data_IF_726554040726
#
_entry.id   IF_726554040726
#
_cell.length_a   1.000
_cell.length_b   1.000
_cell.length_c   1.000
_cell.angle_alpha   90.00
_cell.angle_beta   90.00
_cell.angle_gamma   90.00
#
_symmetry.space_group_name_H-M   'P 1'
#
loop_
_entity.id
_entity.type
_entity.pdbx_description
1 polymer ?
#
# COMPACT_ATOMS: atom_id res chain seq x y z
N UNK A 1 -10.66 12.11 -3.12
CA UNK A 1 -9.42 11.51 -2.14
C UNK A 1 -10.11 11.07 -1.25
N UNK A 2 -9.92 9.56 -0.79
CA UNK A 2 -10.42 8.85 0.71
C UNK A 2 -9.27 8.59 1.13
N UNK A 3 -9.07 8.65 2.50
CA UNK A 3 -7.84 8.78 3.25
C UNK A 3 -8.17 8.37 4.57
N UNK A 4 -7.70 8.09 5.55
CA UNK A 4 -8.64 7.50 6.61
C UNK A 4 -6.83 7.93 7.92
N UNK A 5 -6.86 8.11 8.94
CA UNK A 5 -5.56 8.47 9.90
C UNK A 5 -5.79 7.20 10.89
N UNK A 6 -4.27 6.51 10.13
CA UNK A 6 -3.85 5.66 10.72
C UNK A 6 -2.70 5.79 11.78
N UNK A 7 -2.46 6.07 12.73
CA UNK A 7 -1.33 6.38 13.72
C UNK A 7 -0.38 6.04 13.50
N UNK A 8 -0.41 4.52 13.24
CA UNK A 8 1.09 3.60 13.48
C UNK A 8 1.42 3.23 12.40
N UNK A 9 1.00 4.02 10.86
CA UNK A 9 1.51 4.21 9.58
C UNK A 9 2.72 5.48 9.80
N UNK A 10 2.18 6.35 10.79
CA UNK A 10 3.16 7.38 10.84
C UNK A 10 4.28 7.32 10.90
N UNK A 11 4.76 6.37 11.73
CA UNK A 11 6.44 5.54 11.62
C UNK A 11 7.16 5.07 10.41
N UNK A 12 5.97 4.90 9.60
CA UNK A 12 6.33 4.67 8.17
C UNK A 12 6.96 6.13 7.07
N UNK A 13 8.03 5.67 6.26
CA UNK A 13 8.51 6.65 4.99
C UNK A 13 6.59 6.96 4.55
N UNK A 14 7.31 7.98 3.79
CA UNK A 14 5.46 8.44 2.64
C UNK A 14 6.17 7.31 1.69
N UNK A 15 4.67 6.94 1.22
CA UNK A 15 5.16 5.79 -0.11
C UNK A 15 5.22 4.53 0.25
N UNK A 16 4.97 3.95 1.41
CA UNK A 16 4.71 2.64 2.47
C UNK A 16 3.48 2.14 2.12
N UNK A 17 3.20 1.03 1.92
CA UNK A 17 2.22 0.10 1.94
C UNK A 17 1.76 -0.26 3.11
N UNK A 18 0.86 -0.44 3.48
CA UNK A 18 0.03 -0.77 4.79
C UNK A 18 -1.30 -1.55 4.63
N UNK A 19 -1.04 -2.53 5.87
CA UNK A 19 -2.44 -2.99 5.80
C UNK A 19 -3.49 -1.99 7.12
N UNK A 20 -4.93 -2.64 7.01
CA UNK A 20 -6.07 -1.74 7.68
C UNK A 20 -5.31 -1.06 9.10
N UNK A 21 -4.46 -1.53 9.68
CA UNK A 21 -4.24 -1.49 10.79
C UNK A 21 -2.17 -0.37 10.82
N UNK A 22 -2.03 0.16 9.95
CA UNK A 22 -1.12 0.87 9.45
C UNK A 22 0.47 -0.13 9.58
N UNK A 23 0.15 -1.58 9.64
CA UNK A 23 1.71 -2.12 9.39
C UNK A 23 2.25 -1.92 8.23
N UNK A 24 3.14 -2.10 8.43
CA UNK A 24 4.09 -2.12 6.48
C UNK A 24 3.63 -3.72 6.03
N UNK A 25 3.11 -3.67 5.02
CA UNK A 25 2.62 -5.19 4.58
C UNK A 25 4.13 -6.14 4.43
N UNK A 26 4.24 -7.12 4.33
CA UNK A 26 5.06 -8.21 4.29
C UNK A 26 5.01 -9.62 3.81
N UNK A 27 5.63 -9.78 2.07
CA UNK A 27 4.96 -10.81 1.42
C UNK A 27 5.97 -12.03 2.31
N UNK A 28 6.86 -12.06 2.71
CA UNK A 28 7.60 -13.20 3.25
C UNK A 28 6.67 -14.07 4.32
N UNK A 29 5.78 -13.66 4.86
CA UNK A 29 4.87 -14.19 6.25
C UNK A 29 4.08 -15.14 5.63
N UNK A 30 4.17 -16.54 5.75
CA UNK A 30 3.25 -17.94 5.19
C UNK A 30 1.63 -17.63 5.34
N UNK A 31 1.38 -16.26 5.51
CA UNK A 31 0.15 -16.33 5.52
C UNK A 31 0.07 -14.85 4.64
N UNK A 32 0.71 -14.41 3.47
CA UNK A 32 1.17 -13.38 2.94
C UNK A 32 -0.17 -13.78 1.86
N UNK A 33 -1.15 -12.44 1.77
CA UNK A 33 -2.30 -12.14 0.42
C UNK A 33 -2.09 -10.68 0.23
N UNK A 34 -2.15 -10.30 -1.25
CA UNK A 34 -2.16 -9.22 -1.61
C UNK A 34 -3.69 -8.28 -1.19
N UNK A 35 -4.39 -8.79 -0.56
CA UNK A 35 -5.38 -8.11 -0.13
C UNK A 35 -4.97 -7.87 1.43
N UNK A 36 -4.18 -8.03 1.76
CA UNK A 36 -3.80 -7.46 3.10
C UNK A 36 -3.09 -5.99 3.08
N UNK A 37 -2.80 -5.32 1.80
CA UNK A 37 -2.60 -3.86 1.41
C UNK A 37 -4.02 -3.67 1.11
N UNK A 38 -3.62 -2.22 2.16
CA UNK A 38 -5.09 -1.12 2.53
C UNK A 38 -4.99 -0.12 1.78
N UNK A 39 -3.75 0.49 1.70
CA UNK A 39 -3.63 1.61 1.23
C UNK A 39 -2.18 1.67 1.41
N UNK A 40 -1.94 3.39 1.41
CA UNK A 40 -0.54 3.96 1.15
C UNK A 40 -0.49 4.75 1.61
N UNK A 41 0.58 4.81 2.94
CA UNK A 41 0.93 5.82 3.79
C UNK A 41 1.18 6.80 3.39
N UNK A 42 1.44 8.03 3.63
CA UNK A 42 1.10 9.68 3.75
C UNK A 42 1.63 10.53 5.00
N UNK A 43 1.67 11.49 4.59
CA UNK A 43 2.25 12.36 5.81
C UNK A 43 1.32 11.86 7.34
N UNK A 44 2.33 12.29 8.14
CA UNK A 44 1.92 11.96 9.72
C UNK A 44 0.25 11.01 9.65
N UNK A 45 0.67 9.83 9.37
CA UNK A 45 -0.63 8.75 9.72
C UNK A 45 -1.71 8.95 9.19
N UNK A 46 -1.38 10.26 7.52
CA UNK A 46 -2.52 10.03 6.36
C UNK A 46 -2.75 8.29 5.53
N UNK A 47 -3.02 7.48 5.70
CA UNK A 47 -3.51 6.03 4.78
C UNK A 47 -4.59 6.66 3.54
N UNK A 48 -4.08 7.05 2.41
CA UNK A 48 -5.21 6.86 1.08
C UNK A 48 -5.09 5.55 0.61
N UNK A 49 -6.67 5.54 1.12
CA UNK A 49 -7.41 3.63 0.63
C UNK A 49 -8.03 3.47 -0.50
N UNK A 50 -8.35 4.67 -1.30
CA UNK A 50 -9.89 4.68 -2.57
C UNK A 50 -9.09 5.90 -3.41
N UNK A 51 -10.17 6.28 -4.38
CA UNK A 51 -10.37 7.18 -5.07
C UNK A 51 -9.33 8.17 -5.00
N UNK A 52 -7.98 7.39 -5.48
CA UNK A 52 -6.51 8.11 -5.74
C UNK A 52 -5.68 7.85 -6.97
N UNK A 53 -4.81 8.50 -7.27
CA UNK A 53 -3.37 7.74 -8.09
C UNK A 53 -2.42 8.01 -7.32
N UNK A 54 -1.44 6.94 -7.47
CA UNK A 54 -0.23 6.98 -6.98
C UNK A 54 1.06 6.59 -8.34
N UNK A 55 1.82 7.08 -8.21
CA UNK A 55 3.09 7.09 -9.12
C UNK A 55 3.86 5.56 -8.83
N UNK A 56 4.18 4.41 -9.12
CA UNK A 56 4.66 3.24 -8.76
C UNK A 56 6.64 3.91 -8.10
N UNK A 57 6.91 5.14 -9.05
CA UNK A 57 8.15 5.30 -8.51
C UNK A 57 8.68 5.97 -7.23
N UNK A 58 7.61 6.01 -6.53
CA UNK A 58 7.61 6.93 -5.09
C UNK A 58 6.90 6.05 -4.08
N UNK A 59 6.66 4.46 -4.64
CA UNK A 59 6.53 3.88 -3.61
C UNK A 59 7.04 2.77 -3.37
N UNK A 60 7.15 2.54 -1.66
CA UNK A 60 8.36 1.59 -0.74
C UNK A 60 7.74 0.27 -0.75
N UNK A 61 7.78 -0.42 -2.00
CA UNK A 61 7.50 -2.11 -2.52
C UNK A 61 8.35 -2.77 -1.14
N UNK A 62 7.94 -3.77 -0.50
CA UNK A 62 8.26 -4.80 0.15
C UNK A 62 9.38 -5.18 -0.17
N UNK A 63 10.79 -5.58 0.29
CA UNK A 63 12.05 -5.66 -0.24
C UNK A 63 11.49 -7.72 -0.10
N UNK A 64 12.10 -7.89 -1.33
CA UNK A 64 11.71 -9.55 -1.73
C UNK A 64 10.06 -9.87 -2.67
N UNK A 65 9.66 -8.84 -2.11
CA UNK A 65 8.26 -9.05 -3.38
C UNK A 65 8.46 -9.65 -5.02
N UNK A 66 8.04 -10.80 -5.37
CA UNK A 66 7.90 -11.16 -6.89
C UNK A 66 7.55 -10.07 -7.27
N UNK A 67 7.49 -9.90 -9.24
CA UNK A 67 6.57 -9.20 -9.64
C UNK A 67 5.02 -9.65 -9.63
N UNK A 68 4.93 -10.94 -9.59
CA UNK A 68 3.55 -11.62 -8.99
C UNK A 68 2.34 -11.19 -8.34
N UNK A 69 3.16 -11.01 -7.20
CA UNK A 69 3.20 -10.08 -6.02
C UNK A 69 2.27 -9.08 -5.91
N UNK A 70 3.26 -8.14 -6.54
CA UNK A 70 3.40 -6.67 -6.54
C UNK A 70 2.34 -6.14 -7.63
N UNK A 71 1.67 -7.08 -8.87
CA UNK A 71 0.88 -7.07 -9.52
C UNK A 71 -0.39 -7.24 -9.12
N UNK A 72 -0.79 -8.38 -8.45
CA UNK A 72 -1.61 -8.73 -7.72
C UNK A 72 -2.06 -7.77 -6.44
N UNK A 73 -1.19 -6.84 -5.78
CA UNK A 73 -1.54 -5.73 -5.08
C UNK A 73 -1.73 -4.44 -5.58
N UNK A 74 -1.15 -4.54 -6.82
CA UNK A 74 -1.47 -2.99 -7.62
C UNK A 74 -2.92 -3.53 -8.19
N UNK A 75 -3.45 -4.94 -8.58
CA UNK A 75 -4.79 -4.83 -8.80
C UNK A 75 -6.00 -5.27 -8.11
N UNK A 76 -5.53 -5.36 -6.64
CA UNK A 76 -6.23 -5.69 -5.33
C UNK A 76 -6.74 -3.90 -5.00
N UNK A 77 -5.93 -2.81 -5.11
CA UNK A 77 -5.89 -1.31 -4.76
C UNK A 77 -6.41 -0.47 -5.97
N UNK A 78 -6.28 -1.27 -7.12
CA UNK A 78 -7.42 -0.74 -8.32
C UNK A 78 -8.74 -1.14 -8.37
N UNK A 79 -9.06 -2.39 -7.67
CA UNK A 79 -10.21 -2.44 -7.60
C UNK A 79 -11.21 -1.82 -6.08
N UNK A 80 -10.12 -0.78 -5.28
CA UNK A 80 -10.49 0.26 -4.72
C UNK A 80 -10.69 1.47 -4.92
N UNK A 81 -10.33 1.56 -6.42
CA UNK A 81 -10.09 2.74 -6.89
C UNK A 81 -8.93 3.72 -6.48
N UNK A 82 -8.11 2.82 -6.18
CA UNK A 82 -6.83 3.59 -5.84
C UNK A 82 -5.78 2.91 -6.92
N UNK A 83 -5.29 3.96 -7.74
CA UNK A 83 -4.72 3.48 -9.17
C UNK A 83 -3.59 3.48 -8.96
N UNK A 84 -2.56 3.09 -9.14
CA UNK A 84 -1.28 2.71 -9.17
C UNK A 84 -0.78 3.08 -10.68
N UNK A 85 0.15 4.10 -11.19
CA UNK A 85 0.73 4.20 -12.47
C UNK A 85 2.18 4.05 -12.40
N UNK A 86 2.35 2.88 -13.52
CA UNK A 86 3.69 2.15 -13.52
C UNK A 86 4.41 3.05 -14.50
N UNK A 87 5.51 2.85 -14.71
CA UNK A 87 6.44 4.11 -15.75
C UNK A 87 6.71 3.09 -16.45
#
# INVERSE_FOLDING_TARGET
>A
MCNKTISAAAQWPMGTLVDKHGAKIDPTTASWDASQAYGIHMQKGQVYWANSVFNDLYLHWPTGMSDGDKQDVIDHLESQFLFIKQA
#
